data_IF_720308525713
#
_entry.id   IF_720308525713
#
_cell.length_a   1.000
_cell.length_b   1.000
_cell.length_c   1.000
_cell.angle_alpha   90.00
_cell.angle_beta   90.00
_cell.angle_gamma   90.00
#
_symmetry.space_group_name_H-M   'P 1'
#
loop_
_entity.id
_entity.type
_entity.pdbx_description
1 polymer ?
#
# COMPACT_ATOMS: atom_id res chain seq x y z
N UNK A 1 2.53 -28.40 -8.54
CA UNK A 1 1.53 -27.19 -9.01
C UNK A 1 1.65 -26.25 -8.42
N UNK A 2 2.05 -24.67 -9.10
CA UNK A 2 1.81 -23.56 -7.87
C UNK A 2 -0.05 -23.30 -8.15
N UNK A 3 0.07 -23.20 -6.83
CA UNK A 3 -1.24 -22.70 -7.02
C UNK A 3 -1.69 -21.01 -7.43
N UNK A 4 -2.46 -20.97 -8.73
CA UNK A 4 -2.65 -19.33 -8.93
C UNK A 4 -3.67 -18.59 -7.99
N UNK A 5 -2.63 -17.04 -7.49
CA UNK A 5 -3.25 -16.69 -6.85
C UNK A 5 -4.82 -16.00 -7.44
N UNK A 6 -5.77 -15.45 -6.34
CA UNK A 6 -7.08 -15.34 -6.97
C UNK A 6 -7.21 -14.17 -7.78
N UNK A 7 -7.88 -14.05 -9.19
CA UNK A 7 -8.24 -13.15 -10.32
C UNK A 7 -9.33 -11.86 -9.28
N UNK A 8 -8.96 -11.42 -7.81
CA UNK A 8 -9.13 -9.84 -7.45
C UNK A 8 -7.42 -9.32 -7.77
N UNK A 9 -7.84 -8.14 -8.88
CA UNK A 9 -7.01 -6.61 -8.14
C UNK A 9 -6.74 -6.28 -7.44
N UNK A 10 -7.18 -6.58 -6.56
CA UNK A 10 -7.02 -5.93 -4.92
C UNK A 10 -5.51 -6.82 -4.28
N UNK A 11 -5.13 -8.06 -5.00
CA UNK A 11 -4.30 -8.88 -4.62
C UNK A 11 -3.18 -8.25 -5.22
N UNK A 12 -3.05 -7.21 -5.99
CA UNK A 12 -1.51 -6.83 -6.95
C UNK A 12 -1.46 -5.37 -6.89
N UNK A 13 -0.13 -5.18 -6.73
CA UNK A 13 0.25 -3.39 -6.60
C UNK A 13 1.17 -3.84 -7.80
N UNK A 14 0.93 -3.36 -9.00
CA UNK A 14 1.57 -3.35 -10.65
C UNK A 14 2.29 -1.89 -10.75
N UNK A 15 3.61 -1.44 -11.77
CA UNK A 15 3.99 -0.41 -12.10
C UNK A 15 4.38 -0.66 -13.10
N UNK A 16 4.98 -0.01 -13.57
CA UNK A 16 6.13 -0.02 -15.05
C UNK A 16 7.23 1.23 -15.03
N UNK A 17 6.27 2.10 -15.52
CA UNK A 17 7.11 3.48 -15.94
C UNK A 17 7.46 4.00 -14.55
N UNK A 18 8.69 4.74 -13.97
CA UNK A 18 9.13 5.63 -12.96
C UNK A 18 8.42 7.02 -12.91
N UNK A 19 7.26 7.23 -13.77
CA UNK A 19 6.80 8.61 -13.53
C UNK A 19 5.01 8.26 -13.43
N UNK A 20 5.01 6.59 -13.44
CA UNK A 20 3.06 6.10 -13.29
C UNK A 20 3.13 6.12 -11.91
N UNK A 21 2.04 5.70 -11.50
CA UNK A 21 1.77 4.99 -10.62
C UNK A 21 2.50 4.17 -9.74
N UNK A 22 2.76 4.46 -8.65
CA UNK A 22 3.59 2.86 -8.23
C UNK A 22 5.06 2.65 -8.94
N UNK A 23 5.67 3.88 -9.68
CA UNK A 23 6.96 4.06 -10.44
C UNK A 23 7.96 4.21 -9.47
N UNK A 24 8.02 4.58 -8.07
CA UNK A 24 8.97 4.50 -7.08
C UNK A 24 9.69 3.10 -6.76
N UNK A 25 8.54 1.95 -7.33
CA UNK A 25 9.34 0.42 -7.80
C UNK A 25 10.41 0.17 -8.82
N UNK A 26 10.56 1.15 -9.76
CA UNK A 26 11.42 0.83 -10.70
C UNK A 26 12.21 0.80 -10.52
N UNK A 27 13.76 0.23 -11.18
CA UNK A 27 14.95 0.44 -11.16
C UNK A 27 15.35 1.67 -11.14
N UNK A 28 15.02 2.42 -12.22
CA UNK A 28 15.27 3.74 -12.31
C UNK A 28 14.64 4.83 -11.75
N UNK A 29 13.56 4.50 -10.98
CA UNK A 29 13.34 5.86 -9.64
C UNK A 29 14.69 6.24 -9.21
N UNK A 30 14.77 7.64 -9.10
CA UNK A 30 15.54 8.49 -8.71
C UNK A 30 15.15 8.61 -7.56
N UNK A 31 15.71 7.56 -6.69
CA UNK A 31 15.75 7.54 -5.28
C UNK A 31 17.39 7.12 -4.55
N UNK A 32 18.17 7.96 -4.70
CA UNK A 32 19.88 7.47 -4.91
C UNK A 32 20.01 7.37 -3.45
N UNK A 33 21.20 6.26 -3.20
CA UNK A 33 21.94 5.35 -1.83
C UNK A 33 23.34 4.84 -2.02
N UNK A 34 24.04 4.88 -0.81
CA UNK A 34 24.89 4.65 -0.95
C UNK A 34 25.60 3.04 -0.29
N UNK A 35 26.13 1.97 -0.78
CA UNK A 35 26.54 1.07 -0.55
C UNK A 35 28.13 0.79 -0.28
N UNK A 36 29.09 0.33 0.51
CA UNK A 36 30.42 0.16 0.76
C UNK A 36 30.90 1.68 0.73
N UNK A 37 30.58 2.84 0.52
CA UNK A 37 31.10 3.75 0.18
C UNK A 37 31.11 4.29 -1.17
N UNK A 38 30.37 3.38 -1.95
CA UNK A 38 30.04 3.78 -3.41
C UNK A 38 28.52 5.04 -3.75
N UNK A 39 28.19 5.65 -4.53
CA UNK A 39 26.95 6.48 -4.70
C UNK A 39 26.53 5.84 -5.72
N UNK A 40 24.99 5.48 -5.67
CA UNK A 40 24.00 5.35 -6.59
C UNK A 40 22.94 6.01 -6.82
N UNK A 41 23.29 7.16 -8.21
CA UNK A 41 21.48 7.33 -7.99
C UNK A 41 20.22 6.16 -8.24
N UNK A 42 20.47 5.62 -9.03
CA UNK A 42 19.15 4.45 -9.04
C UNK A 42 19.66 3.63 -9.24
N UNK A 43 18.65 2.19 -8.52
CA UNK A 43 18.90 0.79 -8.55
C UNK A 43 19.63 -0.20 -9.37
N UNK A 44 19.03 0.49 -11.18
CA UNK A 44 19.85 -0.26 -11.92
C UNK A 44 21.28 0.46 -11.96
N UNK A 45 21.67 1.44 -11.74
CA UNK A 45 23.59 1.30 -11.53
C UNK A 45 23.81 0.59 -10.26
N UNK A 46 23.23 0.83 -9.39
CA UNK A 46 23.67 -0.61 -8.31
C UNK A 46 23.34 -2.44 -9.18
N UNK A 47 23.00 -2.48 -9.93
CA UNK A 47 22.61 -3.97 -10.31
C UNK A 47 23.79 -3.87 -11.08
N UNK A 48 24.34 -2.88 -12.66
CA UNK A 48 25.02 -3.17 -13.53
C UNK A 48 26.21 -3.01 -12.71
N UNK A 49 26.59 -2.13 -12.00
CA UNK A 49 27.95 -2.41 -10.71
C UNK A 49 28.05 -3.29 -10.37
N UNK A 50 27.49 -3.91 -10.12
CA UNK A 50 27.18 -5.63 -9.37
C UNK A 50 27.42 -6.63 -10.44
N UNK A 51 26.84 -6.69 -11.72
CA UNK A 51 27.04 -7.50 -12.58
C UNK A 51 28.33 -7.22 -12.76
N UNK A 52 29.44 -5.97 -13.04
CA UNK A 52 30.44 -5.78 -13.71
C UNK A 52 31.22 -6.46 -12.17
N UNK A 53 31.01 -6.28 -11.33
CA UNK A 53 31.86 -6.89 -10.22
C UNK A 53 31.34 -8.53 -10.44
N UNK A 54 30.70 -8.95 -10.84
CA UNK A 54 30.63 -10.34 -10.58
C UNK A 54 31.29 -11.14 -11.82
N UNK A 55 31.73 -10.52 -12.40
CA UNK A 55 32.77 -10.78 -13.78
C UNK A 55 33.68 -10.41 -13.73
N UNK A 56 34.13 -9.59 -12.49
CA UNK A 56 35.37 -9.04 -12.28
C UNK A 56 35.74 -7.96 -13.22
N UNK A 57 34.88 -7.34 -13.94
CA UNK A 57 35.09 -6.49 -14.54
C UNK A 57 35.16 -5.11 -14.14
N UNK A 58 36.26 -4.55 -13.54
CA UNK A 58 36.69 -2.94 -12.64
C UNK A 58 36.12 -2.47 -13.28
N UNK A 59 36.81 -2.18 -14.54
CA UNK A 59 36.46 -1.16 -15.64
C UNK A 59 35.63 -1.13 -15.91
N UNK A 60 34.49 -1.16 -16.29
CA UNK A 60 32.89 -1.21 -16.38
C UNK A 60 32.34 -0.96 -15.20
N UNK A 61 33.00 -1.70 -13.87
CA UNK A 61 32.36 -1.00 -12.73
C UNK A 61 32.40 0.57 -12.67
N UNK A 62 33.96 0.50 -12.63
CA UNK A 62 34.66 2.01 -12.31
C UNK A 62 33.64 3.20 -13.51
N UNK A 63 33.45 2.72 -14.72
CA UNK A 63 32.54 3.67 -15.59
C UNK A 63 31.44 3.73 -14.93
N UNK A 64 30.62 2.84 -14.65
CA UNK A 64 29.16 2.65 -14.01
C UNK A 64 28.98 3.62 -13.14
N UNK A 65 30.16 3.66 -12.60
CA UNK A 65 29.72 4.27 -10.70
C UNK A 65 30.26 5.80 -11.17
N UNK A 66 30.59 6.19 -12.14
CA UNK A 66 31.29 7.47 -12.56
C UNK A 66 29.90 7.82 -13.59
N UNK A 67 28.86 7.56 -14.23
CA UNK A 67 27.94 8.17 -15.06
C UNK A 67 27.05 8.08 -14.09
N UNK A 68 26.28 9.19 -14.68
CA UNK A 68 24.96 9.67 -14.09
C UNK A 68 23.85 9.51 -15.21
N UNK A 69 24.03 8.88 -16.67
CA UNK A 69 23.60 8.79 -17.92
C UNK A 69 23.29 7.26 -18.06
N UNK A 70 21.25 7.26 -17.83
CA UNK A 70 20.75 5.56 -18.19
C UNK A 70 21.20 4.96 -19.71
N UNK A 71 21.76 5.72 -19.86
CA UNK A 71 21.66 4.69 -21.79
C UNK A 71 23.28 4.67 -21.57
N UNK A 72 24.36 5.07 -21.34
CA UNK A 72 25.78 4.04 -20.97
C UNK A 72 25.62 3.38 -20.02
N UNK A 73 24.90 3.39 -18.69
CA UNK A 73 24.99 2.79 -17.89
C UNK A 73 24.15 1.43 -18.10
N UNK A 74 22.78 1.26 -19.40
CA UNK A 74 22.86 0.24 -19.70
C UNK A 74 23.62 -0.38 -20.74
N UNK A 75 24.48 0.63 -21.57
CA UNK A 75 25.65 0.15 -22.66
C UNK A 75 26.38 -0.76 -22.25
N UNK A 76 26.91 -0.23 -21.06
CA UNK A 76 28.20 -0.93 -20.45
C UNK A 76 27.12 -2.31 -19.80
N UNK A 77 26.81 -2.11 -18.62
CA UNK A 77 25.80 -3.80 -18.34
C UNK A 77 25.85 -4.43 -19.32
N UNK A 78 25.34 -3.99 -20.78
CA UNK A 78 24.86 -5.05 -22.04
C UNK A 78 26.69 -5.47 -22.57
N UNK A 79 28.20 -4.98 -22.13
CA UNK A 79 28.99 -4.76 -22.49
C UNK A 79 30.07 -5.77 -21.65
N UNK A 80 29.86 -5.94 -20.07
CA UNK A 80 30.29 -6.35 -18.72
C UNK A 80 31.05 -7.58 -19.57
N UNK A 81 33.08 -7.76 -19.77
CA UNK A 81 33.76 -8.58 -19.97
C UNK A 81 33.40 -9.92 -19.84
N UNK A 82 33.45 -11.64 -20.31
CA UNK A 82 33.24 -12.18 -19.58
C UNK A 82 32.14 -12.83 -19.03
N UNK A 83 31.13 -12.44 -19.49
CA UNK A 83 29.72 -12.34 -19.35
C UNK A 83 29.15 -13.91 -19.08
N UNK A 84 28.96 -14.78 -18.10
CA UNK A 84 28.49 -16.21 -18.09
C UNK A 84 27.26 -15.93 -17.70
N UNK A 85 25.92 -16.71 -18.72
CA UNK A 85 25.01 -16.72 -18.23
C UNK A 85 24.48 -17.12 -17.36
N UNK A 86 24.31 -18.49 -17.21
CA UNK A 86 24.28 -19.45 -15.58
C UNK A 86 24.57 -18.65 -14.23
N UNK A 87 25.74 -18.15 -14.24
CA UNK A 87 26.08 -17.36 -13.08
C UNK A 87 25.59 -16.21 -12.95
N UNK A 88 25.31 -15.51 -13.72
CA UNK A 88 24.26 -14.22 -13.64
C UNK A 88 22.94 -14.69 -13.70
N UNK A 89 22.53 -15.77 -14.14
CA UNK A 89 21.14 -15.99 -13.31
C UNK A 89 20.58 -16.38 -11.95
N UNK A 90 21.68 -17.38 -11.31
CA UNK A 90 21.93 -17.57 -10.25
C UNK A 90 22.35 -16.14 -9.28
N UNK A 91 22.64 -15.20 -10.01
CA UNK A 91 23.12 -14.29 -8.82
C UNK A 91 21.96 -12.76 -8.89
N UNK A 92 21.49 -12.84 -9.92
CA UNK A 92 20.68 -11.82 -10.36
C UNK A 92 19.29 -11.41 -9.35
N UNK A 93 18.92 -12.18 -9.11
CA UNK A 93 18.10 -12.07 -8.02
C UNK A 93 18.21 -11.19 -6.58
N UNK A 94 19.47 -11.89 -5.92
CA UNK A 94 20.27 -11.48 -4.70
C UNK A 94 20.85 -10.34 -5.08
N UNK A 95 21.16 -9.98 -5.81
CA UNK A 95 22.14 -8.46 -6.37
C UNK A 95 20.64 -7.23 -6.21
N UNK A 96 19.78 -7.70 -7.31
CA UNK A 96 18.77 -6.89 -7.32
C UNK A 96 18.06 -6.47 -5.83
N UNK A 97 17.77 -7.75 -5.28
CA UNK A 97 17.45 -7.57 -3.88
C UNK A 97 18.34 -6.87 -2.76
N UNK A 98 19.57 -6.70 -2.52
CA UNK A 98 20.63 -6.27 -1.82
C UNK A 98 20.83 -4.53 -2.58
N UNK A 99 20.20 -4.01 -3.98
CA UNK A 99 20.43 -3.28 -4.57
C UNK A 99 19.15 -2.24 -3.88
N UNK A 100 17.57 -2.84 -4.21
CA UNK A 100 16.81 -2.38 -3.89
C UNK A 100 17.07 -2.40 -1.47
N UNK A 101 17.09 -3.33 -1.28
CA UNK A 101 17.60 -3.00 0.36
C UNK A 101 18.27 -1.92 0.62
N UNK A 102 19.30 -1.31 -0.08
CA UNK A 102 19.82 -0.08 0.06
C UNK A 102 19.39 1.01 -0.52
N UNK A 103 18.51 0.78 -1.47
CA UNK A 103 17.50 2.30 -1.97
C UNK A 103 16.24 2.22 -0.82
N UNK A 104 15.58 1.16 -0.41
CA UNK A 104 14.58 1.23 0.28
C UNK A 104 14.97 1.21 1.90
N UNK A 105 16.13 0.88 2.18
CA UNK A 105 16.52 1.48 3.77
C UNK A 105 16.96 2.66 3.89
N UNK A 106 17.57 3.50 2.94
CA UNK A 106 17.64 4.83 2.93
C UNK A 106 16.67 5.72 3.00
N UNK A 107 16.02 5.43 1.71
CA UNK A 107 15.33 6.26 1.22
C UNK A 107 13.63 6.24 2.12
N UNK A 108 13.24 6.68 3.05
CA UNK A 108 11.59 6.58 4.12
C UNK A 108 10.91 6.59 3.28
N UNK A 109 10.44 7.71 2.38
CA UNK A 109 9.38 7.28 1.40
C UNK A 109 9.09 6.43 0.53
N UNK A 110 10.14 5.91 -0.19
CA UNK A 110 10.06 4.28 -1.01
C UNK A 110 9.63 3.43 0.19
N UNK A 111 10.68 3.64 1.18
CA UNK A 111 10.61 2.75 2.41
C UNK A 111 8.86 2.61 2.85
N UNK A 112 8.14 3.63 2.92
CA UNK A 112 6.71 3.66 3.37
C UNK A 112 5.58 3.05 2.19
N UNK A 113 6.29 2.97 1.17
CA UNK A 113 5.24 3.14 -0.07
C UNK A 113 5.43 1.40 -0.50
N UNK A 114 6.75 0.63 0.08
CA UNK A 114 6.71 -0.36 -0.15
C UNK A 114 6.31 -1.30 0.95
N UNK A 115 6.37 -0.84 2.45
CA UNK A 115 5.26 -1.52 3.11
C UNK A 115 4.25 -1.54 3.29
N UNK A 116 3.84 -0.31 2.86
CA UNK A 116 2.32 0.09 2.66
C UNK A 116 1.58 -1.34 0.84
N UNK A 117 2.11 -1.45 0.56
CA UNK A 117 2.34 -3.15 -0.11
C UNK A 117 1.16 -3.89 0.46
N UNK A 118 1.54 -3.78 1.44
CA UNK A 118 1.05 -4.83 2.61
C UNK A 118 1.60 -6.31 2.33
N UNK A 119 1.13 -7.37 1.99
CA UNK A 119 1.58 -8.83 1.55
C UNK A 119 0.92 -8.77 -0.08
N UNK A 120 0.24 -7.86 -0.49
CA UNK A 120 0.03 -7.83 -2.05
C UNK A 120 1.73 -8.41 -3.17
N UNK A 121 0.75 -8.82 -3.98
CA UNK A 121 2.12 -9.63 -4.68
C UNK A 121 2.58 -7.97 -5.82
N UNK A 122 3.73 -7.49 -5.60
CA UNK A 122 4.39 -6.74 -6.35
C UNK A 122 4.58 -6.96 -7.83
N UNK A 123 4.06 -6.61 -8.81
CA UNK A 123 4.28 -6.76 -10.22
C UNK A 123 4.75 -5.84 -11.39
N UNK A 124 5.78 -6.02 -12.02
CA UNK A 124 6.19 -5.05 -13.19
C UNK A 124 5.41 -5.51 -13.97
N UNK A 125 4.43 -4.38 -14.84
CA UNK A 125 3.53 -4.54 -15.77
C UNK A 125 4.21 -4.15 -17.18
N UNK A 126 5.66 -4.50 -17.42
CA UNK A 126 6.53 -4.12 -18.49
C UNK A 126 5.72 -5.21 -19.93
N UNK A 127 5.52 -4.23 -20.80
CA UNK A 127 4.75 -5.53 -22.14
C UNK A 127 6.04 -5.96 -22.51
N UNK A 128 7.42 -5.59 -22.50
CA UNK A 128 8.23 -5.74 -23.31
C UNK A 128 9.20 -6.39 -22.39
N UNK A 129 9.53 -6.75 -21.05
CA UNK A 129 10.19 -7.54 -20.12
C UNK A 129 10.03 -8.88 -19.70
N UNK A 130 10.00 -9.62 -19.61
CA UNK A 130 10.13 -11.49 -19.46
C UNK A 130 10.44 -11.94 -18.37
N UNK A 131 11.54 -11.15 -17.97
CA UNK A 131 12.59 -11.74 -17.10
C UNK A 131 12.23 -10.46 -15.58
N UNK A 132 12.68 -9.77 -15.89
CA UNK A 132 12.32 -8.64 -14.53
C UNK A 132 10.72 -8.39 -14.47
N UNK A 133 9.70 -8.19 -15.40
CA UNK A 133 8.42 -8.01 -15.23
C UNK A 133 7.48 -9.12 -15.74
N UNK A 134 6.58 -9.17 -16.45
CA UNK A 134 5.69 -10.29 -16.51
C UNK A 134 5.31 -10.44 -18.49
N UNK A 135 6.05 -9.23 -19.18
CA UNK A 135 5.41 -9.21 -20.46
C UNK A 135 4.59 -8.98 -20.95
N UNK A 136 3.67 -8.22 -20.29
CA UNK A 136 1.91 -7.38 -20.44
C UNK A 136 1.58 -6.27 -19.98
N UNK A 137 0.89 -5.35 -20.36
CA UNK A 137 0.25 -4.23 -19.69
C UNK A 137 -0.75 -4.56 -18.79
N UNK A 138 -0.74 -3.98 -17.39
CA UNK A 138 -1.56 -4.00 -16.20
C UNK A 138 -3.14 -4.52 -16.97
N UNK A 139 -3.34 -3.73 -17.93
CA UNK A 139 -4.86 -4.26 -18.48
C UNK A 139 -5.01 -5.75 -19.20
N UNK A 140 -3.82 -6.02 -19.90
CA UNK A 140 -3.22 -7.11 -20.08
C UNK A 140 -3.04 -8.23 -18.84
N UNK A 141 -2.70 -8.20 -17.81
CA UNK A 141 -1.80 -9.22 -16.72
C UNK A 141 -2.99 -10.07 -16.25
N UNK A 142 -4.17 -9.51 -15.78
CA UNK A 142 -4.86 -10.54 -14.93
C UNK A 142 -5.65 -11.74 -16.48
N UNK A 143 -5.90 -11.24 -17.58
CA UNK A 143 -5.92 -12.50 -18.52
C UNK A 143 -5.27 -13.12 -19.31
N UNK A 144 -3.78 -12.79 -19.07
CA UNK A 144 -2.80 -13.66 -19.88
C UNK A 144 -2.11 -14.25 -18.12
N UNK A 145 -2.57 -14.10 -17.03
CA UNK A 145 -1.11 -14.49 -15.85
C UNK A 145 -1.26 -15.92 -15.87
N UNK A 146 -1.44 -17.27 -16.72
CA UNK A 146 -0.58 -18.24 -17.48
C UNK A 146 0.54 -18.37 -18.48
N UNK A 147 0.48 -17.16 -19.00
CA UNK A 147 1.39 -16.63 -19.94
C UNK A 147 3.05 -15.70 -19.57
N UNK A 148 2.74 -14.95 -18.12
CA UNK A 148 3.34 -14.11 -17.86
C UNK A 148 4.96 -14.37 -17.85
N UNK A 149 6.13 -13.86 -17.60
CA UNK A 149 7.21 -13.40 -17.32
C UNK A 149 7.66 -13.45 -15.93
N UNK A 150 8.60 -13.62 -15.29
CA UNK A 150 9.24 -13.93 -14.41
C UNK A 150 8.81 -13.21 -13.36
N UNK A 151 9.13 -11.95 -13.45
CA UNK A 151 8.30 -11.00 -12.68
C UNK A 151 9.67 -10.68 -11.33
N UNK A 152 10.89 -10.90 -12.21
CA UNK A 152 12.11 -11.08 -11.00
C UNK A 152 12.11 -9.70 -10.03
N UNK A 153 11.77 -8.35 -10.54
CA UNK A 153 11.67 -7.39 -9.94
C UNK A 153 11.03 -7.43 -9.03
N UNK A 154 9.66 -7.66 -8.86
CA UNK A 154 8.75 -8.10 -8.24
C UNK A 154 9.00 -9.16 -7.15
N UNK A 155 9.94 -10.18 -7.42
CA UNK A 155 10.40 -10.96 -6.63
C UNK A 155 11.30 -10.25 -5.59
N UNK A 156 12.05 -9.85 -6.00
CA UNK A 156 13.13 -8.89 -5.03
C UNK A 156 12.40 -7.83 -4.52
N UNK A 157 11.49 -6.83 -4.70
CA UNK A 157 11.67 -5.48 -3.71
C UNK A 157 10.11 -6.90 -2.83
N UNK A 158 9.32 -7.97 -2.52
CA UNK A 158 8.85 -8.72 -1.98
C UNK A 158 9.63 -9.01 -0.93
N UNK A 159 11.26 -9.97 -1.91
CA UNK A 159 12.18 -10.43 -0.48
C UNK A 159 13.09 -9.04 -0.05
N UNK A 160 13.13 -7.61 -0.17
CA UNK A 160 13.54 -6.34 0.32
C UNK A 160 12.40 -6.18 1.31
N UNK A 161 10.99 -6.06 0.73
CA UNK A 161 10.16 -6.03 2.01
C UNK A 161 10.29 -6.87 3.09
N UNK A 162 9.78 -8.08 3.18
CA UNK A 162 10.93 -9.26 3.89
C UNK A 162 11.99 -8.81 4.84
N UNK A 163 12.95 -8.79 4.22
CA UNK A 163 14.51 -7.99 4.82
C UNK A 163 13.89 -6.57 6.02
N UNK A 164 13.55 -5.69 5.50
CA UNK A 164 13.15 -4.89 5.77
C UNK A 164 12.63 -4.86 7.28
N UNK A 165 11.80 -5.75 6.72
CA UNK A 165 10.42 -6.17 8.78
C UNK A 165 11.38 -7.08 9.47
N UNK A 166 12.30 -7.77 8.89
CA UNK A 166 12.88 -8.83 9.42
C UNK A 166 14.21 -7.45 10.27
N UNK A 167 14.91 -6.60 10.02
CA UNK A 167 15.64 -5.54 10.51
C UNK A 167 14.41 -5.08 11.39
N UNK A 168 13.88 -4.38 11.21
CA UNK A 168 12.46 -4.02 12.42
C UNK A 168 12.46 -4.53 13.77
N UNK A 169 11.88 -5.87 13.31
CA UNK A 169 11.69 -6.84 14.06
C UNK A 169 12.74 -6.68 15.33
N UNK A 170 14.34 -7.14 14.87
CA UNK A 170 15.22 -7.62 15.37
C UNK A 170 15.77 -5.75 16.00
N UNK A 171 15.51 -4.58 15.50
CA UNK A 171 15.98 -3.47 16.02
C UNK A 171 15.13 -3.21 17.19
N UNK A 172 13.52 -3.41 17.33
CA UNK A 172 13.28 -3.43 18.30
C UNK A 172 13.25 -4.49 19.73
N UNK A 173 13.31 -5.61 19.21
CA UNK A 173 13.94 -7.25 20.42
C UNK A 173 15.21 -6.58 21.25
N UNK A 174 16.40 -6.16 20.08
CA UNK A 174 17.76 -5.51 20.68
C UNK A 174 18.05 -4.43 21.22
N UNK A 175 16.81 -3.55 21.39
CA UNK A 175 16.57 -2.53 22.39
C UNK A 175 17.11 -2.71 24.00
N UNK A 176 17.90 -2.48 25.07
CA UNK A 176 17.83 -2.58 26.53
C UNK A 176 16.59 -2.32 27.00
N UNK A 177 16.10 -3.25 28.12
CA UNK A 177 14.90 -3.07 28.97
C UNK A 177 14.96 -1.68 29.87
N UNK A 178 16.03 -0.65 30.10
CA UNK A 178 15.98 0.52 30.57
C UNK A 178 15.75 1.88 29.64
N UNK A 179 14.81 2.31 30.22
CA UNK A 179 14.90 3.76 30.91
C UNK A 179 13.97 4.26 28.98
N UNK A 180 12.28 3.61 29.73
CA UNK A 180 11.31 5.02 29.40
C UNK A 180 10.31 5.80 29.86
N UNK A 181 11.11 6.08 30.68
CA UNK A 181 10.32 7.20 31.46
C UNK A 181 10.97 8.49 30.89
N UNK A 182 12.12 8.79 30.63
CA UNK A 182 12.48 10.20 29.93
C UNK A 182 12.06 10.85 29.02
N UNK A 183 11.00 10.12 28.37
CA UNK A 183 10.13 10.40 26.58
C UNK A 183 9.23 10.76 26.75
N UNK A 184 8.42 11.11 27.72
CA UNK A 184 7.11 11.84 27.84
C UNK A 184 7.24 13.65 27.37
N UNK A 185 8.02 13.98 27.65
CA UNK A 185 8.47 15.27 27.15
C UNK A 185 9.18 15.72 25.89
N UNK A 186 8.57 15.27 24.72
CA UNK A 186 8.73 16.64 23.60
C UNK A 186 7.61 16.26 22.30
N UNK A 187 7.39 17.20 21.58
CA UNK A 187 7.18 16.75 20.30
C UNK A 187 5.39 16.34 19.97
N UNK A 188 4.58 16.61 19.93
CA UNK A 188 2.82 16.14 18.98
C UNK A 188 3.23 16.47 17.78
N UNK A 189 3.53 15.80 16.94
CA UNK A 189 3.41 15.74 15.31
C UNK A 189 2.55 14.66 15.11
N UNK A 190 1.53 14.49 14.09
CA UNK A 190 1.11 13.30 13.11
C UNK A 190 1.60 12.27 13.51
N UNK A 191 0.09 11.54 13.75
CA UNK A 191 -0.09 9.83 14.02
C UNK A 191 -0.82 9.33 12.98
N UNK A 192 -1.11 8.79 11.72
CA UNK A 192 -1.97 7.57 11.21
C UNK A 192 -1.57 7.11 10.37
N UNK A 193 -1.22 5.49 10.55
CA UNK A 193 -1.63 4.40 10.36
C UNK A 193 -2.94 4.81 10.07
N UNK A 194 -4.59 3.28 9.87
CA UNK A 194 -3.86 1.82 9.45
C UNK A 194 -4.81 1.59 8.24
N UNK A 195 -5.05 0.31 7.69
CA UNK A 195 -4.24 -0.98 8.04
C UNK A 195 -3.47 -1.20 6.51
N UNK A 196 -3.61 -2.51 5.62
CA UNK A 196 -4.72 -3.25 6.34
C UNK A 196 -3.68 -5.06 5.30
N UNK A 197 -4.31 -6.05 5.01
CA UNK A 197 -3.65 -7.20 4.96
C UNK A 197 -4.83 -8.07 3.90
N UNK A 198 -4.08 -8.84 2.62
CA UNK A 198 -4.38 -10.21 2.78
C UNK A 198 -3.42 -11.24 1.38
N UNK A 199 -3.01 -12.24 1.49
CA UNK A 199 -2.43 -12.92 0.92
C UNK A 199 -3.31 -14.41 0.84
N UNK A 200 -2.88 -14.71 -0.65
CA UNK A 200 -3.21 -16.28 -1.05
C UNK A 200 -2.19 -17.23 -1.26
N UNK A 201 -2.24 -18.47 -0.90
CA UNK A 201 -1.21 -19.61 -1.03
C UNK A 201 -1.98 -20.94 -0.51
N UNK A 202 -1.82 -22.28 -0.75
CA UNK A 202 -2.03 -22.91 -0.59
C UNK A 202 -3.02 -23.54 0.17
N UNK A 203 -4.28 -23.27 -0.71
CA UNK A 203 -5.90 -23.23 -0.10
C UNK A 203 -5.76 -23.97 1.01
N UNK A 204 -6.35 -25.42 0.86
CA UNK A 204 -6.74 -26.48 1.91
C UNK A 204 -5.86 -26.76 3.15
N UNK A 205 -4.45 -26.62 2.82
CA UNK A 205 -3.45 -26.83 3.80
C UNK A 205 -2.93 -25.92 4.38
N UNK A 206 -3.23 -24.65 4.05
CA UNK A 206 -2.68 -22.83 4.88
C UNK A 206 -4.73 -22.79 5.09
N UNK A 207 -5.51 -23.53 4.95
CA UNK A 207 -7.11 -23.28 5.92
C UNK A 207 -6.64 -24.39 6.99
N UNK A 208 -5.87 -25.07 6.73
CA UNK A 208 -5.95 -26.13 8.21
C UNK A 208 -4.63 -25.13 9.08
N UNK A 209 -3.70 -25.12 8.37
CA UNK A 209 -2.32 -24.77 9.19
C UNK A 209 -3.33 -23.23 9.32
N UNK A 210 -3.48 -22.24 9.27
CA UNK A 210 -4.27 -20.98 9.78
C UNK A 210 -5.64 -21.67 10.63
N UNK A 211 -6.47 -21.93 10.26
CA UNK A 211 -7.43 -22.63 11.37
C UNK A 211 -6.91 -22.87 12.68
N UNK A 212 -5.71 -23.93 12.78
CA UNK A 212 -4.74 -24.13 14.32
C UNK A 212 -4.06 -22.62 14.49
N UNK A 213 -3.29 -22.22 13.40
CA UNK A 213 -2.71 -20.66 14.38
C UNK A 213 -4.21 -19.67 14.51
N UNK A 214 -4.81 -19.40 13.84
CA UNK A 214 -5.79 -18.70 14.26
C UNK A 214 -6.56 -18.88 15.63
N UNK A 215 -6.73 -20.29 15.52
CA UNK A 215 -7.64 -21.23 17.20
C UNK A 215 -6.37 -20.71 18.36
N UNK A 216 -5.30 -21.25 17.88
CA UNK A 216 -4.03 -21.69 19.04
C UNK A 216 -3.33 -19.86 19.09
N UNK A 217 -3.57 -18.80 18.18
CA UNK A 217 -3.78 -17.57 19.16
C UNK A 217 -4.95 -16.78 19.36
N UNK A 218 -6.02 -17.21 18.80
CA UNK A 218 -7.41 -16.79 19.34
C UNK A 218 -7.50 -17.58 21.40
N UNK A 219 -7.51 -18.44 21.18
CA UNK A 219 -6.77 -19.27 22.54
C UNK A 219 -5.59 -18.54 23.41
N UNK A 220 -4.77 -18.52 23.07
CA UNK A 220 -4.06 -17.80 24.12
C UNK A 220 -3.93 -16.38 24.17
N UNK A 221 -4.47 -15.04 23.05
CA UNK A 221 -4.90 -14.05 23.41
C UNK A 221 -6.63 -13.90 24.23
N UNK A 222 -7.19 -15.36 24.46
CA UNK A 222 -8.33 -15.68 25.49
C UNK A 222 -8.00 -15.94 27.22
N UNK A 223 -7.00 -16.87 26.46
CA UNK A 223 -6.24 -16.79 28.30
C UNK A 223 -5.56 -15.79 28.69
N UNK A 224 -4.42 -14.78 28.04
CA UNK A 224 -4.14 -13.69 28.66
C UNK A 224 -5.05 -12.54 28.81
N UNK A 225 -6.27 -12.45 28.14
CA UNK A 225 -7.32 -11.88 28.20
C UNK A 225 -8.64 -12.28 29.96
N UNK A 226 -8.26 -13.52 29.93
CA UNK A 226 -8.74 -14.49 31.46
C UNK A 226 -8.42 -14.36 32.50
N UNK A 227 -6.80 -14.24 32.60
CA UNK A 227 -5.69 -14.32 33.53
C UNK A 227 -5.03 -12.95 33.66
N UNK A 228 -4.79 -12.09 32.77
CA UNK A 228 -3.79 -10.95 33.18
C UNK A 228 -4.70 -10.00 33.25
N UNK A 229 -6.18 -9.97 33.12
CA UNK A 229 -7.16 -9.12 33.31
C UNK A 229 -8.16 -8.95 34.76
N UNK A 230 -8.83 -8.03 35.10
CA UNK A 230 -9.93 -8.36 35.59
C UNK A 230 -11.39 -7.82 35.04
N UNK A 231 -12.34 -8.59 35.49
CA UNK A 231 -13.44 -8.48 34.69
C UNK A 231 -13.77 -6.91 34.03
N UNK A 232 -13.72 -5.71 35.07
CA UNK A 232 -13.92 -4.83 34.89
C UNK A 232 -13.24 -4.08 33.73
N UNK A 233 -12.24 -4.99 33.30
CA UNK A 233 -10.94 -4.60 32.27
C UNK A 233 -11.18 -5.26 31.27
N UNK A 234 -11.96 -6.17 30.97
CA UNK A 234 -12.88 -7.14 29.99
C UNK A 234 -13.68 -6.68 29.60
N UNK A 235 -15.00 -5.64 30.69
CA UNK A 235 -15.53 -5.21 30.19
C UNK A 235 -15.54 -3.77 29.82
N UNK A 236 -14.77 -3.33 30.15
CA UNK A 236 -14.09 -2.21 29.74
C UNK A 236 -13.85 -1.90 28.10
N UNK A 237 -12.61 -2.83 28.07
CA UNK A 237 -12.10 -3.35 26.46
C UNK A 237 -13.48 -3.34 25.60
N UNK A 238 -14.21 -4.60 26.16
CA UNK A 238 -15.65 -4.92 25.13
C UNK A 238 -16.32 -3.14 24.71
N UNK A 239 -16.41 -2.33 25.83
CA UNK A 239 -17.05 -1.68 25.48
C UNK A 239 -16.73 -0.02 25.05
N UNK A 240 -15.21 -0.20 24.99
CA UNK A 240 -14.65 0.15 24.08
C UNK A 240 -14.49 0.26 22.63
N UNK A 241 -14.30 -1.31 22.38
CA UNK A 241 -14.51 -1.65 21.20
C UNK A 241 -15.80 -1.67 20.37
N UNK A 242 -16.74 -1.72 21.11
CA UNK A 242 -18.08 -0.66 20.58
C UNK A 242 -18.37 0.49 20.74
N UNK A 243 -17.68 1.28 21.13
CA UNK A 243 -17.38 2.71 20.43
C UNK A 243 -17.02 2.58 19.44
N UNK A 244 -16.14 1.72 18.42
CA UNK A 244 -16.25 1.83 17.50
C UNK A 244 -17.12 1.92 16.24
N UNK A 245 -17.75 0.96 16.61
CA UNK A 245 -18.71 0.23 15.45
C UNK A 245 -19.86 1.45 16.02
N UNK A 246 -20.20 1.60 16.81
CA UNK A 246 -21.39 2.57 17.13
C UNK A 246 -21.27 4.07 16.41
N UNK A 247 -20.22 4.04 16.39
CA UNK A 247 -19.37 5.97 16.12
C UNK A 247 -19.81 5.39 14.08
N UNK A 248 -19.02 4.51 13.82
CA UNK A 248 -18.65 4.21 12.21
C UNK A 248 -19.92 4.27 12.06
N UNK A 249 -21.33 3.14 12.59
CA UNK A 249 -22.68 3.43 12.51
C UNK A 249 -23.19 4.86 12.14
N UNK A 250 -23.23 5.50 13.28
CA UNK A 250 -23.80 6.66 13.17
C UNK A 250 -23.37 7.44 12.02
N UNK A 251 -21.84 7.87 11.97
CA UNK A 251 -21.14 8.42 10.77
C UNK A 251 -21.89 8.35 9.86
N UNK A 252 -21.86 6.92 9.12
CA UNK A 252 -22.72 6.16 8.09
C UNK A 252 -24.04 6.74 7.95
N UNK A 253 -24.50 6.41 8.87
CA UNK A 253 -26.02 7.03 8.31
C UNK A 253 -26.37 8.76 8.29
N UNK A 254 -25.69 9.19 8.93
CA UNK A 254 -25.17 11.03 9.10
C UNK A 254 -25.04 10.92 7.87
N UNK A 255 -23.76 10.78 6.97
CA UNK A 255 -22.99 10.75 5.41
C UNK A 255 -23.75 9.96 4.42
N UNK A 256 -24.75 9.34 4.70
CA UNK A 256 -26.23 8.67 3.63
C UNK A 256 -26.93 9.83 3.66
N UNK A 257 -27.79 10.45 4.59
CA UNK A 257 -28.12 11.30 4.82
C UNK A 257 -28.12 12.86 4.22
N UNK A 258 -26.63 13.20 4.67
CA UNK A 258 -26.27 14.31 3.95
C UNK A 258 -25.48 14.73 2.43
N UNK A 259 -25.17 13.10 2.18
CA UNK A 259 -25.08 13.06 0.54
C UNK A 259 -26.70 13.14 -0.08
N UNK A 260 -27.33 12.19 0.14
CA UNK A 260 -28.94 12.48 -0.49
C UNK A 260 -29.53 13.72 -0.14
N UNK A 261 -29.55 14.63 1.01
CA UNK A 261 -29.95 15.89 1.00
C UNK A 261 -29.00 17.07 -0.16
N UNK A 262 -27.72 16.55 -0.18
CA UNK A 262 -26.77 17.32 -1.17
C UNK A 262 -27.67 17.01 -2.63
N UNK A 263 -27.40 15.72 -2.81
CA UNK A 263 -28.05 15.30 -4.30
C UNK A 263 -29.23 15.85 -4.79
N UNK A 264 -30.39 15.83 -3.84
CA UNK A 264 -31.52 16.83 -3.94
C UNK A 264 -31.22 18.76 -4.21
N UNK A 265 -30.34 18.97 -3.27
CA UNK A 265 -30.07 20.44 -3.72
C UNK A 265 -29.53 20.53 -4.99
N UNK A 266 -28.54 19.62 -4.93
CA UNK A 266 -27.78 19.74 -6.98
C UNK A 266 -28.93 19.73 -7.92
N UNK A 267 -29.48 18.64 -7.49
CA UNK A 267 -30.85 18.59 -8.81
C UNK A 267 -31.51 19.28 -8.92
N UNK A 268 -31.98 20.33 -7.61
CA UNK A 268 -33.10 21.41 -8.10
C UNK A 268 -32.22 22.91 -8.27
N UNK A 269 -31.18 22.91 -7.94
CA UNK A 269 -30.35 23.86 -7.98
C UNK A 269 -30.58 23.77 -10.06
N UNK A 270 -30.33 22.88 -11.10
CA UNK A 270 -29.45 22.77 -12.01
C UNK A 270 -31.00 22.93 -12.76
N UNK A 271 -32.06 21.70 -12.17
CA UNK A 271 -33.59 22.00 -13.01
C UNK A 271 -33.85 23.78 -12.76
N UNK A 272 -33.45 24.29 -11.58
CA UNK A 272 -34.48 26.39 -11.57
C UNK A 272 -32.94 26.29 -12.74
N UNK A 273 -31.77 26.08 -12.93
CA UNK A 273 -31.37 26.75 -13.71
C UNK A 273 -31.66 26.79 -15.74
N UNK A 274 -31.95 25.67 -15.36
CA UNK A 274 -32.40 24.98 -17.22
C UNK A 274 -33.97 25.99 -17.47
N UNK A 275 -34.56 25.74 -16.38
CA UNK A 275 -35.80 26.85 -16.11
C UNK A 275 -35.74 27.91 -16.65
N UNK A 276 -35.19 29.17 -15.95
CA UNK A 276 -34.13 30.05 -16.14
C UNK A 276 -33.44 30.56 -17.24
N UNK A 277 -32.38 29.45 -17.85
CA UNK A 277 -32.58 29.65 -19.49
C UNK A 277 -33.16 29.57 -20.55
N UNK A 278 -34.09 29.14 -19.69
CA UNK A 278 -35.95 28.64 -20.96
C UNK A 278 -36.52 30.00 -21.02
N UNK A 279 -36.49 30.85 -20.01
CA UNK A 279 -37.44 32.03 -19.92
C UNK A 279 -36.61 33.19 -20.56
N UNK A 280 -35.32 33.14 -20.21
CA UNK A 280 -34.47 34.38 -20.56
C UNK A 280 -34.48 34.25 -21.87
N UNK A 281 -34.78 36.06 -22.49
CA UNK A 281 -34.74 36.02 -23.74
C UNK A 281 -33.21 36.15 -24.48
N UNK A 282 -33.23 36.04 -25.73
CA UNK A 282 -32.08 35.29 -26.27
C UNK A 282 -31.82 36.11 -27.65
N UNK A 283 -30.66 36.54 -27.63
CA UNK A 283 -29.84 37.21 -28.90
C UNK A 283 -30.38 36.40 -30.24
N UNK A 284 -31.15 36.50 -30.96
CA UNK A 284 -30.71 35.95 -32.15
C UNK A 284 -30.07 35.56 -33.36
N UNK A 285 -28.92 36.60 -33.24
CA UNK A 285 -28.05 36.95 -34.05
C UNK A 285 -26.95 37.61 -33.65
N UNK A 286 -26.21 37.09 -34.39
CA UNK A 286 -24.55 37.73 -33.74
C UNK A 286 -24.12 38.56 -34.66
N UNK A 287 -23.89 39.94 -34.56
CA UNK A 287 -23.50 40.97 -35.68
C UNK A 287 -21.73 41.01 -35.35
N UNK A 288 -21.15 40.56 -36.63
CA UNK A 288 -19.95 40.37 -36.51
C UNK A 288 -19.14 41.77 -37.23
N UNK A 289 -18.29 42.14 -36.60
CA UNK A 289 -17.49 43.57 -37.04
C UNK A 289 -17.52 43.70 -38.34
N UNK A 290 -17.54 42.65 -39.43
CA UNK A 290 -17.32 43.12 -40.48
C UNK A 290 -18.83 43.23 -41.32
N UNK A 291 -20.06 43.26 -40.25
CA UNK A 291 -21.19 43.26 -40.62
C UNK A 291 -22.21 42.30 -41.16
N UNK A 292 -21.03 40.64 -41.09
CA UNK A 292 -21.86 39.61 -41.23
C UNK A 292 -22.66 39.43 -40.38
N UNK A 293 -23.97 38.55 -40.42
CA UNK A 293 -24.88 38.40 -39.41
C UNK A 293 -25.22 36.68 -39.41
N UNK A 294 -25.02 36.34 -38.31
CA UNK A 294 -24.72 34.13 -37.86
C UNK A 294 -26.28 34.33 -36.76
N UNK A 295 -27.14 33.36 -36.73
CA UNK A 295 -27.47 33.06 -35.77
C UNK A 295 -27.67 31.88 -34.95
N UNK A 296 -27.67 32.38 -33.47
CA UNK A 296 -26.98 31.84 -32.60
C UNK A 296 -27.87 30.10 -32.51
N UNK A 297 -26.83 29.40 -32.06
CA UNK A 297 -27.79 27.97 -32.27
C UNK A 297 -28.38 27.63 -30.77
N UNK A 298 -28.99 27.09 -30.77
CA UNK A 298 -30.03 26.51 -29.77
C UNK A 298 -29.55 25.40 -28.96
N UNK A 299 -28.75 25.15 -28.09
CA UNK A 299 -27.88 24.69 -27.38
C UNK A 299 -29.26 23.79 -26.12
N UNK A 300 -30.22 24.33 -25.93
CA UNK A 300 -31.42 23.99 -24.88
C UNK A 300 -31.53 22.84 -25.00
N UNK A 301 -31.29 21.81 -26.43
CA UNK A 301 -31.96 20.46 -26.60
C UNK A 301 -31.05 20.10 -25.24
N UNK A 302 -29.03 20.17 -25.60
CA UNK A 302 -27.89 19.38 -25.22
C UNK A 302 -27.87 19.71 -23.53
N UNK A 303 -28.30 20.63 -22.78
CA UNK A 303 -28.70 21.54 -21.67
C UNK A 303 -29.66 20.66 -20.73
N UNK A 304 -30.09 19.91 -21.24
CA UNK A 304 -31.38 19.20 -20.67
C UNK A 304 -30.97 18.36 -19.65
N UNK A 305 -31.61 19.04 -18.13
CA UNK A 305 -31.26 17.59 -17.13
C UNK A 305 -31.84 16.11 -17.55
N UNK A 306 -30.87 15.19 -17.88
CA UNK A 306 -31.25 13.73 -17.80
C UNK A 306 -31.62 12.98 -16.53
N UNK A 307 -32.39 12.00 -16.86
CA UNK A 307 -32.84 10.86 -16.04
C UNK A 307 -31.97 10.25 -15.42
N UNK A 308 -30.43 9.64 -15.75
CA UNK A 308 -29.72 8.88 -15.60
C UNK A 308 -28.41 9.79 -15.17
N UNK A 309 -28.34 11.06 -15.12
CA UNK A 309 -27.36 12.25 -14.97
C UNK A 309 -28.05 12.69 -13.04
N UNK A 310 -29.27 12.73 -13.31
CA UNK A 310 -29.98 12.82 -11.91
C UNK A 310 -30.34 11.35 -11.28
N UNK A 311 -29.77 10.39 -11.48
CA UNK A 311 -29.36 9.10 -10.50
C UNK A 311 -28.03 8.63 -10.06
N UNK A 312 -27.08 8.93 -11.42
CA UNK A 312 -25.69 9.15 -11.54
C UNK A 312 -25.12 10.52 -10.16
N UNK A 313 -26.15 11.25 -9.80
CA UNK A 313 -25.94 12.14 -8.62
C UNK A 313 -26.53 11.37 -7.48
N UNK A 314 -27.14 11.44 -7.03
CA UNK A 314 -27.78 10.40 -6.09
C UNK A 314 -26.64 9.51 -5.48
N UNK A 315 -26.70 8.68 -6.41
CA UNK A 315 -25.89 7.30 -6.43
C UNK A 315 -24.19 7.72 -5.75
N UNK A 316 -23.52 8.89 -6.46
CA UNK A 316 -22.57 9.27 -6.55
C UNK A 316 -22.03 9.84 -4.73
N UNK A 317 -23.18 10.96 -4.82
CA UNK A 317 -23.26 11.71 -3.86
C UNK A 317 -23.21 11.27 -2.22
N UNK A 318 -24.36 10.08 -2.37
CA UNK A 318 -24.89 8.96 -1.25
C UNK A 318 -23.74 7.75 -1.23
N UNK A 319 -23.08 7.63 -2.05
CA UNK A 319 -21.92 6.38 -1.56
C UNK A 319 -20.79 7.42 -1.30
N UNK A 320 -20.11 8.79 -2.05
CA UNK A 320 -19.39 9.36 -1.17
C UNK A 320 -19.64 10.27 0.28
N UNK A 321 -20.79 10.74 0.39
CA UNK A 321 -21.45 10.70 2.06
C UNK A 321 -21.17 9.40 2.62
N UNK A 322 -21.91 8.44 2.34
CA UNK A 322 -21.68 7.16 3.17
C UNK A 322 -19.93 6.77 3.66
N UNK A 323 -19.15 7.22 2.57
CA UNK A 323 -17.73 6.67 2.67
C UNK A 323 -16.94 7.61 3.77
N UNK A 324 -17.24 8.69 3.62
CA UNK A 324 -16.93 10.01 4.37
C UNK A 324 -17.16 9.89 6.10
N UNK A 325 -18.38 9.65 6.09
CA UNK A 325 -19.19 9.57 7.12
C UNK A 325 -18.72 8.23 7.90
N UNK A 326 -18.81 7.51 7.47
CA UNK A 326 -18.68 5.92 7.96
C UNK A 326 -16.52 6.23 8.55
N UNK A 327 -15.75 6.44 7.99
CA UNK A 327 -14.45 7.08 7.99
C UNK A 327 -14.45 7.97 9.30
N UNK A 328 -15.20 9.17 9.27
CA UNK A 328 -15.06 10.02 10.44
C UNK A 328 -15.56 9.43 11.81
N UNK A 329 -17.06 9.04 11.52
CA UNK A 329 -17.17 7.82 12.68
C UNK A 329 -16.39 6.96 13.15
N UNK A 330 -15.57 6.16 12.47
CA UNK A 330 -14.50 5.28 12.65
C UNK A 330 -13.45 5.85 13.56
N UNK A 331 -13.09 7.19 13.29
CA UNK A 331 -12.02 8.00 13.81
C UNK A 331 -12.36 8.20 15.24
N UNK A 332 -13.73 9.07 15.30
CA UNK A 332 -14.48 9.34 16.63
C UNK A 332 -14.33 8.38 17.80
N UNK A 333 -14.93 7.14 17.11
CA UNK A 333 -15.21 5.92 17.29
C UNK A 333 -13.71 5.69 18.41
N UNK A 334 -12.78 5.57 17.63
CA UNK A 334 -11.29 5.09 18.15
C UNK A 334 -11.13 6.60 19.31
N UNK A 335 -10.86 7.42 19.01
CA UNK A 335 -10.72 8.41 19.66
C UNK A 335 -11.59 8.19 21.31
N UNK A 336 -12.51 8.04 20.79
CA UNK A 336 -13.49 7.38 21.98
C UNK A 336 -13.15 6.07 23.06
N UNK A 337 -13.03 5.69 22.18
CA UNK A 337 -12.11 4.42 23.46
C UNK A 337 -11.33 4.26 23.82
N UNK A 338 -10.27 5.35 22.71
CA UNK A 338 -8.77 5.45 23.42
C UNK A 338 -9.00 6.42 24.77
N UNK A 339 -9.79 7.31 24.72
CA UNK A 339 -10.09 8.00 25.77
C UNK A 339 -10.83 7.22 27.16
N UNK A 340 -11.87 6.23 26.93
CA UNK A 340 -12.36 5.22 27.68
C UNK A 340 -11.35 4.21 28.52
N UNK A 341 -10.19 3.67 27.89
CA UNK A 341 -9.25 2.91 27.74
C UNK A 341 -8.30 3.75 29.12
N UNK A 342 -7.91 5.10 28.55
CA UNK A 342 -7.05 5.47 29.27
C UNK A 342 -7.37 6.50 30.79
N UNK A 343 -9.19 6.58 31.05
CA UNK A 343 -9.72 6.87 31.87
C UNK A 343 -9.50 6.28 33.26
N UNK A 344 -9.09 5.37 33.43
CA UNK A 344 -8.75 4.55 34.76
C UNK A 344 -7.15 3.62 34.62
N UNK A 345 -6.26 4.90 34.63
CA UNK A 345 -4.84 4.33 35.03
C UNK A 345 -4.48 3.47 35.48
N UNK A 346 -5.26 2.75 36.44
CA UNK A 346 -4.71 1.25 36.96
C UNK A 346 -4.84 0.76 35.98
N UNK A 347 -6.79 0.28 35.27
CA UNK A 347 -7.01 -0.95 34.57
C UNK A 347 -6.11 -0.12 32.77
N UNK A 348 -5.42 0.93 32.53
CA UNK A 348 -4.86 1.52 31.50
C UNK A 348 -3.56 0.33 32.07
N UNK A 349 -2.37 0.04 33.04
CA UNK A 349 -1.29 -0.29 32.79
C UNK A 349 -1.73 -1.94 33.28
N UNK A 350 -2.68 -2.57 33.75
CA UNK A 350 -3.17 -3.96 33.58
C UNK A 350 -3.15 -4.86 31.86
N UNK A 351 -4.07 -3.81 31.29
CA UNK A 351 -4.46 -3.90 29.95
C UNK A 351 -2.93 -3.42 28.84
N UNK A 352 -2.44 -2.95 29.28
CA UNK A 352 -1.00 -2.50 28.74
C UNK A 352 -0.37 -3.81 29.03
N UNK A 353 -0.15 -4.09 30.26
CA UNK A 353 0.75 -5.35 30.42
C UNK A 353 0.46 -6.86 30.09
N UNK A 354 -0.86 -7.19 30.09
CA UNK A 354 -1.90 -8.11 29.28
C UNK A 354 -1.41 -8.40 27.82
N UNK A 355 -1.20 -6.85 27.08
CA UNK A 355 -0.96 -6.84 25.53
C UNK A 355 0.50 -7.13 25.44
N UNK A 356 1.40 -6.70 26.42
CA UNK A 356 2.72 -6.77 26.28
C UNK A 356 2.90 -8.65 26.86
N UNK A 357 2.56 -9.33 27.11
CA UNK A 357 2.48 -10.27 27.41
C UNK A 357 2.19 -11.49 26.32
N UNK A 358 1.06 -10.97 25.83
CA UNK A 358 0.40 -11.85 24.94
C UNK A 358 1.32 -11.63 23.68
N UNK A 359 1.82 -10.58 23.58
CA UNK A 359 2.56 -9.94 22.10
C UNK A 359 4.18 -10.78 22.39
N UNK A 360 4.81 -10.99 23.67
CA UNK A 360 5.80 -11.70 23.55
C UNK A 360 5.75 -13.33 23.67
N UNK A 361 3.98 -13.77 23.60
CA UNK A 361 4.47 -15.32 23.84
C UNK A 361 3.83 -15.36 22.80
N UNK A 362 3.04 -14.71 21.63
CA UNK A 362 2.58 -14.92 20.33
C UNK A 362 4.33 -14.83 19.31
N UNK A 363 5.26 -13.96 20.01
CA UNK A 363 6.65 -13.95 19.52
C UNK A 363 7.34 -15.09 19.35
N UNK A 364 7.52 -15.80 20.70
CA UNK A 364 7.71 -17.20 21.38
C UNK A 364 7.28 -18.06 20.38
N UNK A 365 5.94 -17.91 20.06
CA UNK A 365 5.65 -19.27 19.34
C UNK A 365 5.52 -19.13 17.76
N UNK A 366 5.85 -18.13 17.31
CA UNK A 366 6.11 -17.54 16.13
C UNK A 366 8.15 -18.61 16.10
N UNK A 367 8.77 -18.25 16.53
CA UNK A 367 10.32 -18.37 16.90
C UNK A 367 9.90 -20.36 16.68
N UNK A 368 9.42 -20.66 17.86
CA UNK A 368 9.13 -22.11 17.82
C UNK A 368 8.29 -23.08 16.77
N UNK A 369 7.75 -22.28 15.71
CA UNK A 369 7.78 -22.82 14.83
C UNK A 369 8.45 -22.60 13.43
N UNK A 370 9.33 -21.28 13.46
CA UNK A 370 10.45 -21.44 12.56
C UNK A 370 11.31 -22.61 12.99
N UNK A 371 12.32 -22.82 14.45
CA UNK A 371 12.99 -23.82 14.90
C UNK A 371 12.46 -25.04 14.46
N UNK A 372 10.68 -25.50 15.11
CA UNK A 372 10.48 -26.76 14.26
C UNK A 372 10.26 -27.07 12.32
N UNK A 373 10.71 -25.54 11.44
CA UNK A 373 11.25 -25.71 10.11
C UNK A 373 9.82 -25.63 9.82
N UNK A 374 8.61 -25.27 10.39
CA UNK A 374 7.41 -24.71 9.90
C UNK A 374 7.22 -23.09 9.14
N UNK A 375 8.02 -22.53 9.72
CA UNK A 375 7.90 -21.51 8.96
C UNK A 375 9.23 -21.29 7.88
N UNK A 376 8.75 -20.95 6.97
CA UNK A 376 9.56 -21.04 5.69
C UNK A 376 11.29 -20.11 5.64
N UNK A 377 12.07 -20.99 5.96
CA UNK A 377 13.38 -20.80 5.67
C UNK A 377 13.79 -20.74 3.94
N UNK A 378 13.09 -19.54 3.56
CA UNK A 378 13.58 -18.92 2.23
C UNK A 378 14.97 -18.58 2.31
N UNK A 379 16.17 -19.12 2.36
CA UNK A 379 17.69 -18.49 1.93
C UNK A 379 17.82 -17.74 0.71
#
# INVERSE_FOLDING_TARGET
>A
MQEKPSLDENNFVFFWQSDEENGIFGQWSNHPFTVNGVHFPTAEHYMMYHKALLFQDKHSAEQIASSNDPATVKALGRKVSSFDREKWEANRLRIVTEGNVGKFSQNQEAKVALMQTGDKLIVEASPEDRIWGIGFTREEALKNMDDWGLNLLGQALMETRKKLRQERIRSVLAQPKTDLKTRICFGCSTNQHEHHTNTIMSSDSIAAFRRTMASDLHKLAEDHLQHDLHQSDRDLLMSAGNSFFTFAAAGTFIGLSLGALSAYRLRAAREAMFKALRTAERPTHLVFADGRQEAVPDLTSHLKPSRLGGIATYVLLSTGGMFLGGETGALLGSLRANQQIKSNPASYARIQTAFRNLRVDMLKKEAEELEKGRGNLSL
#
